data_IF_628148758195
#
_entry.id   IF_628148758195
#
_cell.length_a   1.000
_cell.length_b   1.000
_cell.length_c   1.000
_cell.angle_alpha   90.00
_cell.angle_beta   90.00
_cell.angle_gamma   90.00
#
_symmetry.space_group_name_H-M   'P 1'
#
loop_
_entity.id
_entity.type
_entity.pdbx_description
1 polymer ?
#
# COMPACT_ATOMS: atom_id res chain seq x y z
N UNK A 1 11.09 4.90 9.16
CA UNK A 1 10.02 6.05 8.93
C UNK A 1 8.93 5.80 8.37
N UNK A 2 7.83 6.57 8.37
CA UNK A 2 6.63 5.83 8.06
C UNK A 2 6.18 6.43 6.27
N UNK A 3 5.55 5.18 5.77
CA UNK A 3 5.29 5.35 4.79
C UNK A 3 3.82 5.34 4.17
N UNK A 4 3.47 5.91 2.99
CA UNK A 4 1.85 5.71 2.93
C UNK A 4 1.72 5.82 1.25
N UNK A 5 0.60 5.48 0.71
CA UNK A 5 0.19 5.68 -0.51
C UNK A 5 -0.44 7.22 -1.08
N UNK A 6 0.00 7.54 -2.33
CA UNK A 6 -0.01 8.63 -2.91
C UNK A 6 -0.91 8.49 -4.31
N UNK A 7 -1.90 9.56 -4.31
CA UNK A 7 -2.28 9.41 -5.72
C UNK A 7 -2.37 10.71 -6.31
N UNK A 8 -1.69 11.22 -7.46
CA UNK A 8 -1.46 12.38 -8.05
C UNK A 8 -0.89 13.51 -6.85
N UNK A 9 0.20 12.98 -6.35
CA UNK A 9 0.79 13.50 -4.72
C UNK A 9 0.29 14.11 -3.69
N UNK A 10 -0.96 13.64 -3.22
CA UNK A 10 -2.41 13.55 -2.45
C UNK A 10 -2.24 12.46 -2.06
N UNK A 11 -1.92 12.59 -0.32
CA UNK A 11 -1.98 11.42 0.09
C UNK A 11 -3.33 10.49 0.22
N UNK A 12 -3.40 9.52 -0.19
CA UNK A 12 -4.80 8.95 0.03
C UNK A 12 -5.35 7.62 1.20
N UNK A 13 -4.01 6.99 1.59
CA UNK A 13 -3.66 6.21 2.77
C UNK A 13 -3.47 6.90 4.04
N UNK A 14 -3.60 6.71 4.82
CA UNK A 14 -2.96 5.87 6.17
C UNK A 14 -1.67 6.10 6.32
N UNK A 15 -0.78 6.36 7.11
CA UNK A 15 0.80 6.14 7.34
C UNK A 15 1.10 4.88 8.10
N UNK A 16 2.04 4.25 7.76
CA UNK A 16 2.47 2.94 8.09
C UNK A 16 3.91 2.88 8.37
N UNK A 17 3.85 1.51 9.27
CA UNK A 17 5.66 1.75 10.02
C UNK A 17 6.49 1.58 8.63
N UNK A 18 5.82 0.56 7.34
CA UNK A 18 6.77 0.18 6.59
C UNK A 18 6.15 0.51 5.38
N UNK A 19 7.25 0.46 4.04
CA UNK A 19 6.70 0.45 2.82
C UNK A 19 6.21 -0.80 2.07
N UNK A 20 6.55 -1.70 2.64
CA UNK A 20 5.69 -3.16 3.15
C UNK A 20 4.34 -3.05 3.14
N UNK A 21 3.87 -2.86 4.32
CA UNK A 21 2.90 -2.65 4.56
C UNK A 21 2.19 -1.89 3.56
N UNK A 22 2.26 -0.91 2.98
CA UNK A 22 1.65 -0.36 2.50
C UNK A 22 1.41 -0.92 0.99
N UNK A 23 2.52 -1.27 0.24
CA UNK A 23 2.21 -2.16 -0.94
C UNK A 23 1.28 -3.38 -0.50
N UNK A 24 1.05 -4.35 0.75
CA UNK A 24 0.24 -5.28 1.11
C UNK A 24 -1.14 -4.93 0.80
N UNK A 25 -1.69 -3.14 1.09
CA UNK A 25 -2.33 -2.21 1.14
C UNK A 25 -3.07 -2.23 -0.29
N UNK A 26 -1.72 -1.97 -1.10
CA UNK A 26 -2.27 -1.56 -1.97
C UNK A 26 -2.83 -2.99 -3.12
N UNK A 27 -2.24 -4.03 -3.15
CA UNK A 27 -2.08 -5.45 -3.68
C UNK A 27 -3.54 -5.66 -3.15
N UNK A 28 -3.91 -5.30 -1.88
CA UNK A 28 -5.44 -5.84 -1.75
C UNK A 28 -6.46 -5.28 -1.95
N UNK A 29 -6.03 -3.66 -2.61
CA UNK A 29 -7.03 -3.42 -2.96
C UNK A 29 -7.68 -2.95 -4.66
N UNK A 30 -6.13 -3.80 -5.00
CA UNK A 30 -5.98 -4.33 -6.68
C UNK A 30 -5.70 -2.81 -7.18
N UNK A 31 -4.29 -1.97 -6.09
CA UNK A 31 -3.46 -1.11 -7.02
C UNK A 31 -2.53 -1.73 -7.48
N UNK A 32 -1.96 -2.48 -7.26
CA UNK A 32 -1.28 -3.07 -8.16
C UNK A 32 -0.98 -4.24 -9.60
N UNK A 33 -0.40 -3.32 -10.36
CA UNK A 33 -0.52 -4.27 -11.90
C UNK A 33 0.97 -5.13 -11.86
N UNK A 34 0.90 -6.40 -12.55
CA UNK A 34 1.85 -7.32 -12.69
C UNK A 34 2.45 -6.03 -13.81
N UNK A 35 3.10 -5.92 -14.03
CA UNK A 35 3.48 -5.41 -15.49
C UNK A 35 5.18 -6.14 -16.09
N UNK A 36 4.36 -6.90 -17.41
CA UNK A 36 5.09 -7.62 -18.13
C UNK A 36 6.42 -7.18 -18.74
N UNK A 37 7.85 -7.13 -18.15
CA UNK A 37 9.08 -6.51 -18.70
C UNK A 37 9.25 -7.35 -20.03
N UNK A 38 8.92 -6.13 -21.11
CA UNK A 38 9.43 -6.53 -22.49
C UNK A 38 11.19 -6.11 -22.57
N UNK A 39 12.23 -6.66 -22.74
CA UNK A 39 13.39 -6.54 -22.48
C UNK A 39 14.38 -6.48 -21.51
N UNK A 40 15.07 -7.53 -21.30
CA UNK A 40 16.19 -7.43 -20.63
C UNK A 40 16.27 -7.38 -19.07
N UNK A 41 15.85 -7.37 -18.47
CA UNK A 41 15.52 -7.88 -17.08
C UNK A 41 14.27 -8.21 -16.00
N UNK A 42 14.86 -9.90 -16.11
CA UNK A 42 14.32 -10.29 -14.78
C UNK A 42 12.37 -10.19 -13.95
N UNK A 43 11.68 -11.25 -14.07
CA UNK A 43 10.52 -10.96 -13.79
C UNK A 43 9.35 -10.26 -14.03
N UNK A 44 8.43 -10.45 -13.98
CA UNK A 44 7.02 -9.14 -13.72
C UNK A 44 7.11 -8.85 -12.08
N UNK A 45 7.31 -7.32 -12.86
CA UNK A 45 7.51 -6.56 -11.60
C UNK A 45 6.20 -6.16 -11.11
N UNK A 46 5.74 -5.99 -10.36
CA UNK A 46 4.44 -5.37 -9.27
C UNK A 46 4.72 -4.02 -9.33
N UNK A 47 4.17 -3.17 -9.83
CA UNK A 47 3.94 -1.87 -9.92
C UNK A 47 3.07 -1.85 -9.69
N UNK A 48 2.51 -0.45 -9.05
CA UNK A 48 1.09 0.76 -8.98
C UNK A 48 1.05 1.23 -9.55
N UNK A 49 -0.73 0.67 -10.47
CA UNK A 49 -0.83 1.99 -11.43
C UNK A 49 -0.74 3.52 -11.96
N UNK A 50 -0.35 4.05 -12.72
CA UNK A 50 0.38 4.64 -13.21
C UNK A 50 0.09 5.66 -11.98
N UNK A 51 -1.02 6.31 -11.37
CA UNK A 51 -1.09 7.59 -10.43
C UNK A 51 -1.17 7.14 -9.46
N UNK A 52 -0.75 5.99 -9.05
CA UNK A 52 -0.06 5.77 -7.26
C UNK A 52 1.05 5.49 -7.23
N UNK A 53 1.43 6.16 -6.05
CA UNK A 53 3.15 6.07 -5.33
C UNK A 53 3.22 5.54 -4.37
N UNK A 54 4.42 4.92 -3.83
CA UNK A 54 4.11 5.09 -2.45
C UNK A 54 5.74 5.70 -2.10
N UNK A 55 4.91 7.10 -1.17
CA UNK A 55 6.38 7.99 -0.83
C UNK A 55 6.49 7.41 1.06
N UNK A 56 7.52 7.58 1.46
CA UNK A 56 8.01 8.11 2.96
C UNK A 56 7.32 9.26 2.97
N UNK A 57 6.54 9.25 3.94
CA UNK A 57 5.72 10.96 4.91
C UNK A 57 5.81 10.72 6.15
N UNK A 58 5.58 11.34 6.65
CA UNK A 58 5.69 12.10 8.08
C UNK A 58 4.00 11.23 8.60
N UNK A 59 3.89 10.86 9.67
CA UNK A 59 2.48 10.72 10.32
C UNK A 59 1.86 11.81 10.60
N UNK A 60 0.59 11.58 10.41
CA UNK A 60 -0.09 13.09 10.74
C UNK A 60 -0.07 12.96 12.43
N UNK A 61 -0.38 14.39 13.03
CA UNK A 61 -0.47 14.47 14.33
C UNK A 61 -1.79 13.44 15.00
N UNK A 62 -0.87 13.00 16.08
CA UNK A 62 -2.19 11.71 16.49
C UNK A 62 -2.28 10.67 15.97
N UNK A 63 -2.04 10.13 14.62
CA UNK A 63 -1.97 9.29 14.18
C UNK A 63 -0.63 8.35 14.34
N UNK A 64 -0.89 7.04 14.73
CA UNK A 64 -0.04 6.32 14.99
C UNK A 64 0.26 5.20 13.99
N UNK A 65 1.40 4.81 13.32
CA UNK A 65 1.53 3.97 12.35
C UNK A 65 1.10 2.34 12.43
N UNK A 66 1.45 2.07 13.89
CA UNK A 66 1.86 1.17 14.18
C UNK A 66 -0.11 0.41 14.59
N UNK A 67 -0.35 1.17 14.61
CA UNK A 67 -1.81 1.05 14.88
C UNK A 67 -2.72 1.21 13.54
N UNK A 68 -2.23 2.49 13.13
CA UNK A 68 -2.86 1.93 11.61
C UNK A 68 -2.06 0.64 10.96
N UNK A 69 -1.16 -0.13 10.95
CA UNK A 69 -1.48 -1.44 10.90
C UNK A 69 -2.27 -2.79 11.12
N UNK A 70 -2.02 -2.44 12.56
CA UNK A 70 -2.98 -3.39 13.27
C UNK A 70 -4.62 -3.32 12.78
N UNK A 71 -5.11 -2.05 12.72
CA UNK A 71 -6.92 -2.10 12.29
C UNK A 71 -6.67 -2.42 10.75
N UNK A 72 -5.96 -2.18 9.63
CA UNK A 72 -6.06 -2.37 8.43
C UNK A 72 -5.79 -4.49 8.44
N UNK A 73 -5.14 -4.56 9.02
CA UNK A 73 -4.69 -6.45 8.91
C UNK A 73 -6.60 -6.86 9.79
N UNK A 74 -7.08 -6.45 10.81
CA UNK A 74 -7.82 -6.52 11.43
C UNK A 74 -9.08 -6.39 10.30
N UNK A 75 -9.40 -5.38 9.95
CA UNK A 75 -10.11 -4.87 8.40
C UNK A 75 -9.85 -6.04 7.81
N UNK A 76 -8.50 -6.41 7.25
CA UNK A 76 -8.29 -7.56 6.08
C UNK A 76 -9.31 -8.61 6.65
N UNK A 77 -8.90 -9.22 7.74
CA UNK A 77 -9.55 -10.51 8.07
C UNK A 77 -11.10 -10.51 8.03
N UNK A 78 -11.43 -9.65 8.62
CA UNK A 78 -13.28 -9.06 8.68
C UNK A 78 -13.69 -9.14 7.03
N UNK A 79 -13.29 -8.67 6.39
CA UNK A 79 -13.38 -8.53 4.68
C UNK A 79 -13.02 -9.88 4.27
N UNK A 80 -12.53 -11.13 4.66
CA UNK A 80 -12.06 -12.41 4.09
C UNK A 80 -13.20 -13.21 4.34
N UNK A 81 -13.64 -12.68 6.02
CA UNK A 81 -14.47 -13.70 6.14
C UNK A 81 -15.81 -13.20 5.65
N UNK A 82 -16.34 -12.14 5.05
CA UNK A 82 -17.48 -11.54 4.55
C UNK A 82 -17.83 -11.78 3.32
N UNK A 83 -16.89 -12.03 2.55
CA UNK A 83 -16.66 -12.23 1.43
C UNK A 83 -16.28 -13.83 0.92
N UNK A 84 -16.70 -14.19 2.47
CA UNK A 84 -17.10 -16.08 1.98
C UNK A 84 -18.25 -17.00 1.75
#
# INVERSE_FOLDING_TARGET
>A
MPYALFCNDSQISKAYPSEADVWKLAQRSGLVVDVGTDDERQGPRRVLDNDYEIKSCQAAQGEDPAKNKAEADRESRIELQLNS
#
